data_IF_500976605827
#
_entry.id   IF_500976605827
#
_cell.length_a   1.000
_cell.length_b   1.000
_cell.length_c   1.000
_cell.angle_alpha   90.00
_cell.angle_beta   90.00
_cell.angle_gamma   90.00
#
_symmetry.space_group_name_H-M   'P 1'
#
loop_
_entity.id
_entity.type
_entity.pdbx_description
1 polymer ?
#
# COMPACT_ATOMS: atom_id res chain seq x y z
N UNK A 1 0.60 17.96 25.03
CA UNK A 1 1.80 16.96 23.92
C UNK A 1 2.39 15.90 24.74
N UNK A 2 1.81 14.73 24.03
CA UNK A 2 2.13 13.32 25.15
C UNK A 2 3.94 13.26 24.93
N UNK A 3 4.66 13.18 26.32
CA UNK A 3 5.10 12.89 26.92
C UNK A 3 6.08 11.50 26.72
N UNK A 4 6.07 10.84 26.31
CA UNK A 4 6.52 9.36 26.12
C UNK A 4 6.48 8.86 24.59
N UNK A 5 7.35 9.21 23.74
CA UNK A 5 8.05 8.53 22.98
C UNK A 5 8.68 7.37 23.10
N UNK A 6 9.35 6.01 22.72
CA UNK A 6 10.18 4.97 22.81
C UNK A 6 11.25 5.68 23.10
N UNK A 7 12.22 4.79 24.05
CA UNK A 7 13.70 4.98 24.47
C UNK A 7 14.36 5.38 23.23
N UNK A 8 14.92 6.68 23.15
CA UNK A 8 15.64 7.63 21.92
C UNK A 8 14.84 7.92 20.98
N UNK A 9 13.86 8.76 21.73
CA UNK A 9 12.72 9.32 20.66
C UNK A 9 13.38 10.82 20.28
N UNK A 10 13.71 11.61 21.56
CA UNK A 10 13.77 12.72 21.85
C UNK A 10 15.56 13.02 20.98
N UNK A 11 16.66 11.95 20.57
CA UNK A 11 17.86 12.19 19.64
C UNK A 11 17.36 12.07 18.55
N UNK A 12 16.37 11.11 18.25
CA UNK A 12 15.86 10.99 16.69
C UNK A 12 14.84 12.14 16.43
N UNK A 13 14.04 12.93 17.08
CA UNK A 13 14.00 14.16 16.83
C UNK A 13 14.77 15.16 16.49
N UNK A 14 15.37 15.53 17.43
CA UNK A 14 16.80 16.33 17.34
C UNK A 14 17.56 16.36 15.89
N UNK A 15 18.03 15.48 16.10
CA UNK A 15 18.60 14.44 14.62
C UNK A 15 17.21 15.47 13.36
N UNK A 16 16.11 14.94 13.31
CA UNK A 16 15.54 15.34 12.29
C UNK A 16 15.29 16.64 12.29
N UNK A 17 15.08 17.46 13.21
CA UNK A 17 14.68 19.03 13.19
C UNK A 17 16.10 19.70 13.00
N UNK A 18 17.61 19.08 13.20
CA UNK A 18 18.47 19.54 12.39
C UNK A 18 19.00 19.17 10.75
N UNK A 19 18.25 18.23 10.72
CA UNK A 19 17.95 18.11 8.86
C UNK A 19 16.95 18.82 8.59
N UNK A 20 16.07 19.18 9.26
CA UNK A 20 14.74 20.22 8.70
C UNK A 20 15.48 21.77 8.19
N UNK A 21 16.02 22.18 9.36
CA UNK A 21 17.10 23.16 9.39
C UNK A 21 18.12 23.31 8.59
N UNK A 22 18.81 22.96 8.45
CA UNK A 22 19.67 22.52 7.35
C UNK A 22 18.46 22.34 5.70
N UNK A 23 17.90 21.74 5.85
CA UNK A 23 16.98 21.90 4.34
C UNK A 23 16.33 22.91 3.89
N UNK A 24 15.49 23.96 5.23
CA UNK A 24 15.15 24.74 5.18
C UNK A 24 16.31 26.11 4.15
N UNK A 25 17.06 26.07 4.86
CA UNK A 25 18.37 27.23 4.53
C UNK A 25 19.24 26.76 3.30
N UNK A 26 19.54 25.47 2.84
CA UNK A 26 19.91 24.97 1.51
C UNK A 26 19.60 24.65 0.23
N UNK A 27 18.20 24.26 0.89
CA UNK A 27 17.09 23.92 -0.37
C UNK A 27 16.23 25.02 -0.91
N UNK A 28 16.04 25.77 -0.29
CA UNK A 28 15.15 26.75 -0.34
C UNK A 28 15.45 27.20 -2.09
N UNK A 29 13.79 26.96 -2.83
CA UNK A 29 14.51 27.65 -3.79
C UNK A 29 14.44 26.16 -5.34
N UNK A 30 14.77 25.36 -4.75
CA UNK A 30 15.08 24.44 -5.54
C UNK A 30 13.64 23.86 -5.97
N UNK A 31 12.50 23.70 -5.59
CA UNK A 31 11.48 23.11 -5.88
C UNK A 31 10.55 24.39 -6.43
N UNK A 32 10.89 24.67 -8.45
CA UNK A 32 10.45 25.63 -8.86
C UNK A 32 8.68 25.05 -9.18
N UNK A 33 8.13 26.11 -9.57
CA UNK A 33 7.01 25.36 -10.28
C UNK A 33 6.66 25.33 -11.88
N UNK A 34 7.60 24.24 -11.79
CA UNK A 34 8.41 23.53 -13.05
C UNK A 34 7.65 22.18 -13.13
N UNK A 35 6.71 21.31 -14.40
CA UNK A 35 6.62 20.13 -14.36
C UNK A 35 7.76 19.28 -15.52
N UNK A 36 8.12 18.97 -14.90
CA UNK A 36 9.50 17.82 -15.74
C UNK A 36 8.68 16.42 -16.21
N UNK A 37 7.62 16.11 -17.02
CA UNK A 37 7.41 14.90 -17.42
C UNK A 37 8.15 13.93 -17.81
N UNK A 38 9.10 13.46 -16.52
CA UNK A 38 9.96 12.16 -16.77
C UNK A 38 9.34 10.98 -17.47
N UNK A 39 7.96 10.57 -17.00
CA UNK A 39 7.18 9.57 -17.61
C UNK A 39 5.96 9.79 -18.17
N UNK A 40 5.95 8.82 -19.42
CA UNK A 40 5.06 8.76 -20.60
C UNK A 40 3.56 8.14 -19.76
N UNK A 41 2.49 8.69 -19.45
CA UNK A 41 1.44 7.69 -19.15
C UNK A 41 0.92 6.94 -19.98
N UNK A 42 1.33 5.37 -19.90
CA UNK A 42 0.60 4.70 -20.63
C UNK A 42 -0.98 3.77 -20.22
N UNK A 43 -1.16 3.97 -18.62
CA UNK A 43 -2.72 3.20 -18.23
C UNK A 43 -2.72 4.41 -17.20
N UNK A 44 -4.60 4.30 -16.64
CA UNK A 44 -4.66 4.88 -15.80
C UNK A 44 -6.07 3.66 -15.59
N UNK A 45 -6.14 3.05 -14.33
CA UNK A 45 -6.74 2.29 -13.49
C UNK A 45 -7.82 3.72 -12.52
N UNK A 46 -9.10 3.23 -12.68
CA UNK A 46 -10.16 3.35 -11.83
C UNK A 46 -10.79 1.75 -11.23
N UNK A 47 -11.78 2.48 -10.28
CA UNK A 47 -12.46 1.16 -9.50
C UNK A 47 -13.15 0.27 -10.50
N UNK A 48 -13.42 0.85 -11.65
CA UNK A 48 -14.52 0.08 -12.56
C UNK A 48 -13.43 -0.79 -13.45
N UNK A 49 -12.17 -0.72 -13.28
CA UNK A 49 -11.48 -1.81 -13.95
C UNK A 49 -10.43 -3.09 -13.15
N UNK A 50 -10.94 -3.11 -11.99
CA UNK A 50 -11.20 -4.00 -10.92
C UNK A 50 -11.93 -4.78 -10.59
N UNK A 51 -12.10 -6.37 -11.62
CA UNK A 51 -12.93 -7.35 -11.30
C UNK A 51 -12.55 -8.35 -10.37
N UNK A 52 -13.46 -8.22 -9.15
CA UNK A 52 -12.71 -9.44 -8.07
C UNK A 52 -13.61 -10.38 -8.05
N UNK A 53 -12.85 -11.30 -8.44
CA UNK A 53 -13.27 -12.89 -8.23
C UNK A 53 -13.27 -13.30 -7.50
N UNK A 54 -13.28 -13.14 -6.14
CA UNK A 54 -12.95 -13.80 -4.74
C UNK A 54 -13.90 -13.29 -3.65
N UNK A 55 -14.89 -12.50 -4.03
CA UNK A 55 -15.87 -11.88 -3.26
C UNK A 55 -17.17 -11.39 -3.62
N UNK A 56 -18.23 -10.97 -2.92
CA UNK A 56 -19.35 -10.86 -3.31
C UNK A 56 -20.04 -9.34 -4.41
N UNK A 57 -18.94 -8.62 -3.92
CA UNK A 57 -19.00 -7.25 -4.28
C UNK A 57 -17.95 -7.80 -5.60
N UNK A 58 -18.26 -7.63 -6.45
CA UNK A 58 -17.44 -7.62 -7.79
C UNK A 58 -16.50 -6.27 -8.35
N UNK A 59 -17.49 -5.37 -8.19
CA UNK A 59 -16.16 -4.04 -7.98
C UNK A 59 -16.12 -3.11 -6.56
N UNK A 60 -15.15 -2.79 -6.74
CA UNK A 60 -14.54 -1.74 -5.67
C UNK A 60 -15.66 -0.51 -5.62
N UNK A 61 -15.62 0.57 -4.67
CA UNK A 61 -16.02 1.88 -4.76
C UNK A 61 -14.67 2.59 -4.96
N UNK A 62 -13.72 2.31 -4.61
CA UNK A 62 -12.36 2.86 -4.40
C UNK A 62 -11.26 1.94 -4.67
N UNK A 63 -10.26 2.26 -5.83
CA UNK A 63 -8.84 1.63 -6.41
C UNK A 63 -7.55 2.80 -6.23
N UNK A 64 -6.46 2.28 -5.33
CA UNK A 64 -5.66 3.67 -5.71
C UNK A 64 -4.76 3.15 -4.93
N UNK A 65 -3.74 4.34 -4.57
CA UNK A 65 -2.14 3.44 -4.05
C UNK A 65 -1.46 1.99 -4.13
N UNK A 66 -1.59 1.29 -5.47
CA UNK A 66 -0.77 0.55 -5.64
C UNK A 66 0.40 0.39 -5.31
N UNK A 67 0.92 -1.04 -5.04
CA UNK A 67 2.09 -1.82 -5.04
C UNK A 67 2.49 -2.42 -6.22
N UNK A 68 3.29 -2.57 -6.94
CA UNK A 68 3.54 -3.45 -8.21
C UNK A 68 4.74 -4.06 -7.95
N UNK A 69 5.05 -4.94 -9.01
CA UNK A 69 6.19 -5.76 -9.40
C UNK A 69 6.37 -6.65 -10.96
N UNK A 70 7.51 -6.52 -11.19
CA UNK A 70 7.57 -7.01 -12.66
C UNK A 70 7.92 -8.66 -12.49
N UNK A 71 7.46 -9.76 -12.66
CA UNK A 71 7.90 -11.09 -12.90
C UNK A 71 7.72 -11.58 -14.15
N UNK A 72 9.12 -11.86 -14.83
CA UNK A 72 8.82 -12.02 -16.10
C UNK A 72 8.36 -11.11 -16.95
N UNK A 73 7.17 -11.51 -17.96
CA UNK A 73 6.65 -10.99 -18.43
C UNK A 73 5.36 -10.11 -17.81
N UNK A 74 4.81 -10.63 -16.49
CA UNK A 74 4.21 -10.28 -16.31
C UNK A 74 4.30 -8.79 -14.77
N UNK A 75 3.29 -8.40 -15.06
CA UNK A 75 3.59 -6.45 -14.02
C UNK A 75 1.64 -7.14 -12.99
N UNK A 76 2.71 -7.57 -12.04
CA UNK A 76 2.18 -7.58 -10.54
C UNK A 76 1.35 -6.18 -10.10
N UNK A 77 0.31 -5.84 -10.28
CA UNK A 77 -0.55 -4.89 -9.76
C UNK A 77 -1.20 -5.33 -8.00
N UNK A 78 -0.87 -4.84 -7.05
CA UNK A 78 -1.53 -4.72 -5.79
C UNK A 78 -2.26 -3.35 -5.46
N UNK A 79 -3.34 -3.09 -5.84
CA UNK A 79 -4.47 -2.24 -5.59
C UNK A 79 -4.79 -2.39 -4.03
N UNK A 80 -5.16 -1.30 -3.46
CA UNK A 80 -5.70 -0.43 -2.20
C UNK A 80 -7.17 -0.67 -2.52
N UNK A 81 -8.19 -1.73 -2.39
CA UNK A 81 -9.10 -1.46 -2.48
C UNK A 81 -10.54 -1.55 -1.43
N UNK A 82 -11.29 -0.28 -1.86
CA UNK A 82 -12.51 -0.01 -0.53
C UNK A 82 -14.03 -0.52 -1.49
N UNK A 83 -14.57 -1.34 -0.33
CA UNK A 83 -16.06 -1.47 -1.25
C UNK A 83 -17.11 -0.85 0.08
N UNK A 84 -16.75 -0.12 0.81
CA UNK A 84 -17.97 0.64 1.72
C UNK A 84 -17.94 1.94 2.28
N UNK A 85 -18.42 2.65 2.29
CA UNK A 85 -18.30 4.58 2.69
C UNK A 85 -18.30 4.65 4.13
N UNK A 86 -18.38 3.86 5.16
CA UNK A 86 -18.90 4.18 6.40
C UNK A 86 -17.17 3.72 7.50
N UNK A 87 -16.95 2.93 6.98
CA UNK A 87 -15.64 1.86 7.96
C UNK A 87 -14.40 2.48 6.59
N UNK A 88 -14.68 2.16 5.25
CA UNK A 88 -13.22 3.26 4.33
C UNK A 88 -12.34 2.13 4.58
N UNK A 89 -13.04 0.33 5.11
CA UNK A 89 -12.35 -0.65 5.15
C UNK A 89 -11.78 -1.07 3.94
N UNK A 90 -10.54 -0.91 3.88
CA UNK A 90 -9.36 -1.30 2.92
C UNK A 90 -8.63 -2.47 3.18
N UNK A 91 -8.46 -3.36 1.47
CA UNK A 91 -7.93 -4.69 1.41
C UNK A 91 -7.21 -4.42 0.17
N UNK A 92 -6.34 -5.49 -0.15
CA UNK A 92 -5.58 -5.57 -1.06
C UNK A 92 -5.85 -6.20 -2.01
N UNK A 93 -5.94 -5.93 -3.38
CA UNK A 93 -6.19 -6.60 -4.77
C UNK A 93 -4.77 -7.02 -5.42
N UNK A 94 -4.78 -8.18 -5.88
CA UNK A 94 -3.88 -8.77 -7.02
C UNK A 94 -4.68 -8.99 -8.64
N UNK A 95 -4.04 -8.10 -9.11
CA UNK A 95 -4.73 -8.17 -11.07
C UNK A 95 -3.09 -8.13 -11.35
N UNK A 96 -3.58 -8.51 -12.69
CA UNK A 96 -2.01 -9.43 -13.22
C UNK A 96 -2.04 -8.83 -14.52
N UNK A 97 -1.29 -7.71 -15.63
CA UNK A 97 -1.11 -7.46 -17.00
C UNK A 97 0.34 -7.78 -17.51
N UNK A 98 0.20 -8.08 -19.01
CA UNK A 98 1.11 -8.42 -19.56
C UNK A 98 1.94 -7.67 -19.57
N UNK A 99 3.48 -7.05 -19.71
CA UNK A 99 3.84 -5.87 -19.86
C UNK A 99 3.86 -5.37 -21.48
N UNK A 100 4.16 -6.01 -22.47
CA UNK A 100 4.03 -5.94 -23.44
C UNK A 100 2.72 -5.79 -24.06
N UNK A 101 1.58 -6.01 -23.40
CA UNK A 101 0.20 -5.65 -23.86
C UNK A 101 0.34 -3.70 -23.27
N UNK A 102 0.76 -3.52 -22.35
CA UNK A 102 0.94 -2.57 -21.74
C UNK A 102 1.50 -1.47 -22.82
N UNK A 103 3.07 -1.67 -22.68
CA UNK A 103 3.64 -0.91 -23.63
C UNK A 103 3.27 -0.48 -25.05
N UNK A 104 2.48 -1.56 -25.56
CA UNK A 104 1.88 -1.80 -26.64
C UNK A 104 0.71 -1.08 -26.90
N UNK A 105 0.35 -0.51 -25.89
CA UNK A 105 -1.13 0.11 -25.62
C UNK A 105 -2.34 -0.76 -26.09
N UNK A 106 -2.14 -2.29 -25.71
CA UNK A 106 -3.13 -2.95 -25.72
C UNK A 106 -4.06 -3.14 -24.86
N UNK A 107 -3.75 -2.86 -24.11
CA UNK A 107 -4.53 -2.57 -22.55
C UNK A 107 -5.99 -2.32 -22.52
N UNK A 108 -6.46 -2.97 -23.66
CA UNK A 108 -8.15 -2.56 -24.04
C UNK A 108 -8.89 -3.54 -23.03
N UNK A 109 -8.28 -4.65 -21.78
CA UNK A 109 -9.21 -5.81 -21.28
C UNK A 109 -9.49 -5.39 -19.97
N UNK A 110 -9.86 -4.20 -19.85
CA UNK A 110 -10.52 -3.77 -18.18
C UNK A 110 -11.98 -4.59 -18.62
N UNK A 111 -12.68 -4.85 -17.59
CA UNK A 111 -11.82 -5.24 -15.78
C UNK A 111 -10.96 -6.08 -15.92
N UNK A 112 -10.17 -6.10 -15.19
CA UNK A 112 -8.68 -6.72 -14.74
C UNK A 112 -9.41 -7.89 -13.59
N UNK A 113 -9.15 -9.04 -14.17
CA UNK A 113 -9.79 -10.09 -12.92
C UNK A 113 -8.81 -9.86 -11.72
N UNK A 114 -9.35 -9.56 -10.79
CA UNK A 114 -8.54 -9.29 -9.35
C UNK A 114 -9.03 -10.35 -8.07
N UNK A 115 -7.87 -10.70 -7.44
CA UNK A 115 -8.24 -11.22 -6.23
C UNK A 115 -7.57 -10.48 -5.03
N UNK A 116 -8.85 -10.64 -3.99
CA UNK A 116 -8.34 -10.12 -2.67
C UNK A 116 -7.12 -11.42 -2.09
N UNK A 117 -6.05 -10.39 -1.90
CA UNK A 117 -5.10 -11.79 -1.18
C UNK A 117 -4.81 -11.02 0.36
N UNK A 118 -5.07 -9.64 0.81
CA UNK A 118 -4.88 -9.08 1.95
C UNK A 118 -6.23 -8.49 2.25
N UNK A 119 -6.41 -8.82 3.67
CA UNK A 119 -7.65 -7.96 4.08
C UNK A 119 -7.85 -8.25 5.67
N UNK A 120 -8.05 -7.52 6.75
CA UNK A 120 -8.25 -7.07 8.02
C UNK A 120 -9.09 -8.44 8.68
N UNK A 121 -7.73 -9.11 9.41
CA UNK A 121 -8.02 -10.49 10.09
C UNK A 121 -7.69 -10.06 11.91
N UNK A 122 -6.92 -9.04 12.31
CA UNK A 122 -6.51 -9.01 13.62
C UNK A 122 -7.22 -7.38 14.04
N UNK A 123 -7.29 -6.96 14.92
CA UNK A 123 -7.55 -5.87 15.60
C UNK A 123 -7.11 -4.52 15.26
N UNK A 124 -5.75 -4.88 15.13
CA UNK A 124 -4.58 -3.97 14.95
C UNK A 124 -4.78 -3.60 13.09
N UNK A 125 -5.70 -4.41 12.59
CA UNK A 125 -5.53 -3.83 11.32
C UNK A 125 -7.16 -3.42 10.64
N UNK A 126 -8.38 -3.70 11.90
CA UNK A 126 -9.81 -4.43 11.16
C UNK A 126 -10.36 -3.19 10.79
N UNK A 127 -9.55 -1.65 10.68
CA UNK A 127 -10.16 -0.68 10.09
C UNK A 127 -9.24 -0.62 8.31
N UNK A 128 -8.58 -1.62 8.05
CA UNK A 128 -8.13 -1.69 6.61
C UNK A 128 -6.62 -2.05 6.58
N UNK A 129 -6.57 -2.67 5.50
CA UNK A 129 -4.84 -3.20 5.30
C UNK A 129 -4.53 -1.80 3.93
N UNK A 130 -3.92 -1.02 4.43
CA UNK A 130 -3.93 0.04 3.12
C UNK A 130 -2.43 0.13 2.65
N UNK A 131 -1.93 1.01 1.35
CA UNK A 131 -1.38 1.31 0.77
C UNK A 131 -0.34 0.06 0.76
N UNK A 132 0.14 -0.79 -0.20
CA UNK A 132 0.94 -1.87 -0.25
C UNK A 132 2.40 -1.30 -0.99
N UNK A 133 3.54 -2.38 -0.49
CA UNK A 133 4.80 -1.97 -1.34
C UNK A 133 5.07 -3.31 -0.87
N UNK A 134 5.64 -3.83 -2.09
CA UNK A 134 5.48 -5.36 -2.15
C UNK A 134 6.80 -5.92 -2.79
N UNK A 135 7.61 -6.66 -2.42
CA UNK A 135 8.71 -6.96 -2.27
C UNK A 135 9.30 -9.07 -2.58
N UNK A 136 9.87 -9.16 -3.22
CA UNK A 136 10.23 -10.64 -3.57
C UNK A 136 11.35 -11.09 -2.79
N UNK A 137 11.31 -12.14 -1.81
CA UNK A 137 12.50 -12.84 -1.24
C UNK A 137 12.34 -14.17 -1.74
N UNK A 138 13.51 -15.07 -1.68
CA UNK A 138 13.36 -16.46 -2.04
C UNK A 138 11.79 -17.24 -1.77
N UNK A 139 11.42 -17.93 -2.27
CA UNK A 139 10.07 -18.72 -1.92
C UNK A 139 8.85 -18.01 -1.38
N UNK A 140 9.19 -16.51 -1.37
CA UNK A 140 8.03 -15.79 -0.88
C UNK A 140 7.81 -14.49 -1.18
N UNK A 141 6.45 -13.88 -1.41
CA UNK A 141 6.31 -12.67 -0.96
C UNK A 141 6.34 -11.98 0.31
N UNK A 142 7.04 -10.43 0.17
CA UNK A 142 7.01 -10.17 1.83
C UNK A 142 5.95 -8.61 0.67
N UNK A 143 4.88 -8.17 1.74
CA UNK A 143 4.13 -6.78 1.41
C UNK A 143 4.01 -5.93 3.00
N UNK A 144 4.84 -4.97 3.02
CA UNK A 144 4.39 -4.14 3.51
C UNK A 144 3.59 -3.08 3.56
N UNK A 145 2.76 -2.75 4.73
CA UNK A 145 1.51 -2.19 4.28
C UNK A 145 1.59 -1.34 5.97
N UNK A 146 0.45 -0.21 5.72
CA UNK A 146 -0.38 -0.16 7.06
C UNK A 146 -1.66 -0.59 7.59
N UNK A 147 -1.41 -0.97 8.17
CA UNK A 147 -2.13 -1.72 9.65
C UNK A 147 -3.05 -0.36 10.05
N UNK A 148 -4.74 -0.53 9.55
CA UNK A 148 -5.11 0.23 10.71
C UNK A 148 -6.05 -0.60 11.64
N UNK A 149 -5.99 0.23 12.81
CA UNK A 149 -7.15 -0.64 13.84
C UNK A 149 -6.80 0.04 15.39
N UNK A 150 -6.85 -1.09 16.05
CA UNK A 150 -6.99 -1.19 17.34
C UNK A 150 -5.66 -1.52 17.88
N UNK A 151 -5.37 -1.29 19.11
CA UNK A 151 -4.33 -1.59 20.03
C UNK A 151 -4.37 -1.50 21.35
N UNK A 152 -3.81 -2.32 22.02
CA UNK A 152 -3.62 -2.46 23.45
C UNK A 152 -2.46 -1.74 23.88
N UNK A 153 -2.82 -0.44 24.53
CA UNK A 153 -1.58 0.19 25.36
C UNK A 153 -1.87 -0.12 26.72
N UNK A 154 -1.43 -0.61 27.43
CA UNK A 154 -1.67 -1.29 29.00
C UNK A 154 -2.99 -1.84 28.88
N UNK A 155 -3.78 -0.82 29.29
CA UNK A 155 -5.13 -0.91 29.53
C UNK A 155 -5.90 -0.37 28.72
N UNK A 156 -5.76 0.18 27.58
CA UNK A 156 -6.34 1.35 27.03
C UNK A 156 -6.03 1.11 25.70
N UNK A 157 -7.34 0.61 24.91
CA UNK A 157 -7.55 0.74 23.54
C UNK A 157 -7.53 1.93 22.79
N UNK A 158 -6.42 2.07 22.13
CA UNK A 158 -6.49 3.39 21.10
C UNK A 158 -6.10 2.60 19.94
N UNK A 159 -6.85 3.80 19.10
CA UNK A 159 -6.61 3.86 17.46
C UNK A 159 -5.49 4.45 17.29
N UNK A 160 -5.09 3.38 16.31
CA UNK A 160 -3.24 3.97 15.30
C UNK A 160 -3.10 3.48 14.92
N UNK A 161 -2.07 3.45 13.54
CA UNK A 161 -1.80 3.00 12.28
C UNK A 161 -0.46 2.01 12.93
N UNK A 162 -0.36 0.84 12.33
CA UNK A 162 0.85 0.33 12.19
C UNK A 162 1.26 0.44 10.80
N UNK A 163 2.85 0.01 10.86
CA UNK A 163 3.88 -0.74 9.70
C UNK A 163 3.67 -2.19 10.11
N UNK A 164 2.97 -2.61 8.92
CA UNK A 164 2.60 -4.04 9.08
C UNK A 164 3.43 -4.82 8.06
N UNK A 165 3.33 -5.95 8.01
CA UNK A 165 4.31 -7.12 6.92
C UNK A 165 3.61 -8.07 6.84
N UNK A 166 3.20 -8.71 5.73
CA UNK A 166 2.90 -9.93 5.39
C UNK A 166 3.46 -10.52 4.29
N UNK A 167 3.32 -11.64 5.36
CA UNK A 167 4.78 -12.92 4.05
C UNK A 167 3.33 -13.81 3.12
N UNK A 168 3.48 -13.57 2.04
CA UNK A 168 3.06 -14.72 1.70
C UNK A 168 3.75 -15.76 0.51
N UNK A 169 2.98 -16.70 0.31
CA UNK A 169 3.37 -17.65 -0.09
C UNK A 169 3.74 -17.54 -1.76
N UNK A 170 4.32 -18.39 -3.03
CA UNK A 170 3.75 -18.08 -4.37
C UNK A 170 2.83 -18.13 -5.07
N UNK A 171 1.35 -18.69 -4.24
CA UNK A 171 0.45 -18.46 -4.45
C UNK A 171 -0.51 -17.57 -4.05
N UNK A 172 0.54 -15.99 -3.19
CA UNK A 172 -0.14 -15.17 -2.50
C UNK A 172 -1.11 -15.49 -1.87
N UNK A 173 -0.75 -16.75 -0.71
CA UNK A 173 -1.58 -17.28 0.72
C UNK A 173 -1.01 -16.56 2.15
N UNK A 174 -1.18 -15.75 2.40
CA UNK A 174 -0.87 -15.06 3.45
C UNK A 174 -0.13 -16.65 4.87
N UNK A 175 1.00 -16.17 5.00
CA UNK A 175 1.68 -17.48 5.92
C UNK A 175 2.11 -17.06 7.16
N UNK A 176 2.45 -15.20 7.25
CA UNK A 176 2.10 -15.02 8.54
C UNK A 176 1.86 -13.62 8.86
N UNK A 177 1.66 -12.62 9.37
CA UNK A 177 1.33 -11.14 9.49
C UNK A 177 1.43 -10.82 10.98
N UNK A 178 1.78 -9.56 11.12
CA UNK A 178 2.84 -8.95 12.07
C UNK A 178 2.86 -7.39 11.59
N UNK A 179 2.88 -6.44 12.95
CA UNK A 179 3.82 -4.74 12.78
C UNK A 179 4.59 -4.96 13.99
N UNK A 180 5.45 -3.53 13.62
CA UNK A 180 6.38 -3.40 13.88
C UNK A 180 6.17 -2.33 15.57
#
# INVERSE_FOLDING_TARGET
MSGSGPPGWKTVEEALWAKVEKGLKELRGLRRPEVNDVFERVLYLGPSDFYVTNYFRRFPIEAFNPGAALEGDRLLIFVRLIFEFYGYVSSVGLAEVKIDDLLEGRVGRTPLPTRIILWPRELWEQLGCEDPRVSRAPGRWLILYCGRGYYWLEDKMVRTDALALAELDERFEVLRRGYF
#
